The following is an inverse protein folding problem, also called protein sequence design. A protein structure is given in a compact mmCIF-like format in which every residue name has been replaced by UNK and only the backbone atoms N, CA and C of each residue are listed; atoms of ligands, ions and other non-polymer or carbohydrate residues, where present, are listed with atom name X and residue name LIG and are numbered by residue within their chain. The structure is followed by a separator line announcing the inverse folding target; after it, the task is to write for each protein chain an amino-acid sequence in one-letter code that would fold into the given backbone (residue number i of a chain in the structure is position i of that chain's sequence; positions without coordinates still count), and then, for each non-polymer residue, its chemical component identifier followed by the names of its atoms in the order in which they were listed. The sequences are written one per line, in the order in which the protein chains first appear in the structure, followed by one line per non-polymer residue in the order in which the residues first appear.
data_IF_690950976646
#
_entry.id   IF_690950976646
#
_cell.length_a   1.000
_cell.length_b   1.000
_cell.length_c   1.000
_cell.angle_alpha   90.00
_cell.angle_beta   90.00
_cell.angle_gamma   90.00
#
_symmetry.space_group_name_H-M   'P 1'
#
loop_
_entity.id
_entity.type
_entity.pdbx_description
1 polymer ?
#
# COMPACT_ATOMS: atom_id res chain seq x y z
N UNK A 1 -15.38 1.63 -8.44
CA UNK A 1 -14.72 2.28 -9.74
C UNK A 1 -14.08 1.10 -9.68
N UNK A 2 -14.10 0.69 -11.53
CA UNK A 2 -13.61 -0.33 -12.18
C UNK A 2 -12.27 0.29 -12.67
N UNK A 3 -11.32 -0.27 -12.33
CA UNK A 3 -9.31 0.46 -13.21
C UNK A 3 -9.41 -0.31 -14.57
N UNK A 4 -9.42 0.17 -15.23
CA UNK A 4 -8.57 -0.87 -16.34
C UNK A 4 -7.43 -0.33 -17.06
N UNK A 5 -6.27 -0.06 -16.20
CA UNK A 5 -5.25 0.27 -16.51
C UNK A 5 -3.71 -0.53 -15.61
N UNK A 6 -2.70 -0.66 -15.81
CA UNK A 6 -1.64 -1.16 -15.34
C UNK A 6 -1.74 -1.02 -13.97
N UNK A 7 -1.78 -0.93 -12.83
CA UNK A 7 -1.27 -0.91 -11.82
C UNK A 7 -0.34 -1.77 -11.08
N UNK A 8 0.39 -1.17 -10.47
CA UNK A 8 2.23 -1.54 -10.13
C UNK A 8 1.39 -1.23 -8.51
N UNK A 9 1.90 -2.45 -8.01
CA UNK A 9 2.00 -2.50 -6.46
C UNK A 9 2.85 -2.21 -5.62
N UNK A 10 3.27 -1.40 -4.51
CA UNK A 10 4.79 -1.40 -4.14
C UNK A 10 4.36 -1.25 -2.51
N UNK A 11 5.14 -2.28 -1.67
CA UNK A 11 4.73 -1.80 -0.66
C UNK A 11 6.65 -1.73 0.38
N UNK A 12 7.01 -0.86 1.20
CA UNK A 12 8.32 -0.64 1.38
C UNK A 12 8.14 -0.65 3.02
N UNK A 13 9.60 -1.29 3.74
CA UNK A 13 10.11 -0.68 5.15
C UNK A 13 11.44 -0.12 5.10
N UNK A 14 11.81 0.32 3.87
CA UNK A 14 13.71 0.64 4.07
C UNK A 14 14.01 1.84 2.85
N UNK A 15 13.83 3.09 3.31
CA UNK A 15 13.93 4.16 2.70
C UNK A 15 14.53 4.65 1.30
N UNK A 16 16.18 3.62 1.35
CA UNK A 16 17.02 4.50 0.54
C UNK A 16 17.39 3.36 -0.50
N UNK A 17 16.97 2.37 -0.56
CA UNK A 17 17.11 1.03 -1.35
C UNK A 17 16.67 0.79 -2.86
N UNK A 18 14.99 1.22 -2.67
CA UNK A 18 14.09 1.10 -3.68
C UNK A 18 13.65 2.04 -4.80
N UNK A 19 14.07 3.04 -4.56
CA UNK A 19 13.58 4.27 -5.82
C UNK A 19 13.79 3.21 -7.20
N UNK A 20 15.54 3.14 -7.46
CA UNK A 20 15.79 2.10 -8.50
C UNK A 20 15.02 0.98 -8.98
N UNK A 21 14.23 0.71 -8.19
CA UNK A 21 13.09 -0.78 -8.16
C UNK A 21 11.83 0.00 -9.36
N UNK A 22 11.39 1.12 -8.43
CA UNK A 22 10.44 1.89 -8.83
C UNK A 22 10.59 2.36 -10.02
N UNK A 23 12.01 2.55 -11.13
CA UNK A 23 11.82 3.00 -12.16
C UNK A 23 11.25 2.27 -13.29
N UNK A 24 10.89 0.52 -13.23
CA UNK A 24 10.24 -0.32 -14.03
C UNK A 24 8.72 -0.06 -14.36
N UNK A 25 8.62 1.43 -13.47
CA UNK A 25 6.66 1.75 -13.04
C UNK A 25 7.00 2.44 -15.06
N UNK A 26 5.85 2.06 -15.71
CA UNK A 26 5.78 2.53 -16.67
C UNK A 26 5.91 3.98 -16.50
N UNK A 27 6.42 5.10 -17.48
CA UNK A 27 5.89 6.92 -17.42
C UNK A 27 4.33 6.92 -17.67
N UNK A 28 3.25 7.49 -17.47
CA UNK A 28 1.98 7.38 -17.50
C UNK A 28 1.16 6.48 -16.44
N UNK A 29 2.12 5.70 -16.23
CA UNK A 29 1.28 4.56 -15.28
C UNK A 29 0.96 5.30 -14.13
N UNK A 30 -0.11 4.60 -13.50
CA UNK A 30 -0.64 4.25 -11.63
C UNK A 30 0.29 3.34 -10.96
N UNK A 31 0.66 4.00 -9.74
CA UNK A 31 1.31 3.56 -8.60
C UNK A 31 0.40 3.75 -7.35
N UNK A 32 0.61 2.60 -6.97
CA UNK A 32 -0.57 2.48 -5.95
C UNK A 32 0.17 1.94 -4.61
N UNK A 33 0.50 2.91 -3.48
CA UNK A 33 1.29 2.86 -2.17
C UNK A 33 0.31 1.81 -1.45
N UNK A 34 1.11 0.67 -0.76
CA UNK A 34 0.62 -0.04 0.30
C UNK A 34 1.08 -0.05 1.80
N UNK A 35 1.19 1.98 2.47
CA UNK A 35 1.56 2.44 2.86
C UNK A 35 2.89 2.20 3.76
N UNK A 36 3.22 2.64 4.95
CA UNK A 36 4.40 2.98 5.55
C UNK A 36 5.57 3.47 4.76
N UNK A 37 5.34 4.46 3.78
CA UNK A 37 6.11 5.21 2.87
C UNK A 37 7.81 5.04 3.57
N UNK A 38 7.02 5.61 4.73
CA UNK A 38 8.56 5.33 5.49
C UNK A 38 8.79 4.76 7.21
N UNK A 39 9.79 4.74 8.11
CA UNK A 39 9.52 4.78 9.06
C UNK A 39 9.66 6.08 9.81
N UNK A 40 9.20 6.58 10.05
CA UNK A 40 9.16 8.24 10.73
C UNK A 40 9.94 8.94 9.62
N UNK A 41 10.56 9.55 8.58
CA UNK A 41 11.12 10.06 7.47
C UNK A 41 10.09 10.75 6.53
N UNK A 42 9.00 11.05 6.80
CA UNK A 42 8.02 10.77 6.04
C UNK A 42 8.16 12.19 4.59
N UNK A 43 8.44 12.62 5.36
CA UNK A 43 9.19 14.42 4.38
C UNK A 43 10.41 13.83 3.28
N UNK A 44 11.60 13.21 3.81
CA UNK A 44 12.44 12.75 3.00
C UNK A 44 11.47 11.33 1.94
N UNK A 45 10.86 10.79 2.20
CA UNK A 45 9.76 9.65 1.49
C UNK A 45 9.20 10.43 0.01
N UNK A 46 8.33 11.55 1.02
CA UNK A 46 7.44 12.08 -0.06
C UNK A 46 8.21 13.25 -0.67
N UNK A 47 9.53 13.47 -0.63
CA UNK A 47 10.32 14.95 -1.70
C UNK A 47 10.14 13.25 -2.39
N UNK A 48 11.17 12.44 -1.96
CA UNK A 48 11.62 11.02 -3.66
C UNK A 48 10.35 10.40 -4.48
N UNK A 49 8.97 10.39 -3.75
CA UNK A 49 8.29 10.25 -4.35
C UNK A 49 7.46 11.48 -5.21
N UNK A 50 7.44 12.86 -5.04
CA UNK A 50 7.23 13.46 -5.60
C UNK A 50 8.40 13.76 -6.82
N UNK A 51 9.95 13.74 -6.87
CA UNK A 51 10.69 13.80 -7.81
C UNK A 51 10.05 12.41 -8.30
N UNK A 52 10.00 11.20 -8.50
CA UNK A 52 9.61 10.16 -9.08
C UNK A 52 8.06 10.64 -10.06
N UNK A 53 7.28 10.85 -9.28
CA UNK A 53 5.40 11.20 -10.01
C UNK A 53 6.04 11.98 -11.05
N UNK A 54 7.04 13.20 -10.98
CA UNK A 54 7.05 14.55 -11.94
C UNK A 54 7.86 13.75 -13.06
N UNK A 55 8.71 13.07 -12.55
CA UNK A 55 9.91 12.06 -14.08
C UNK A 55 9.07 11.18 -14.51
N UNK A 56 8.56 10.66 -14.02
CA UNK A 56 7.65 9.44 -15.08
C UNK A 56 6.14 9.89 -15.17
N UNK A 57 5.87 11.05 -15.08
CA UNK A 57 4.25 11.67 -15.05
C UNK A 57 2.79 10.64 -14.27
N UNK A 58 3.28 9.85 -13.02
CA UNK A 58 2.71 9.46 -12.52
C UNK A 58 1.16 9.79 -12.16
N UNK A 59 0.45 8.89 -11.96
CA UNK A 59 -0.87 8.19 -10.89
C UNK A 59 -0.54 8.41 -9.82
N UNK A 60 -0.87 9.11 -8.78
CA UNK A 60 -0.06 7.93 -7.35
C UNK A 60 -1.05 8.08 -6.57
N UNK A 61 -1.17 6.74 -5.90
CA UNK A 61 -2.29 6.53 -4.97
C UNK A 61 -1.54 5.77 -3.77
N UNK A 62 -2.47 6.50 -2.71
CA UNK A 62 -2.02 5.52 -0.64
C UNK A 62 -2.89 5.00 -0.53
N UNK A 63 -2.68 3.50 0.20
CA UNK A 63 -3.46 3.21 0.93
C UNK A 63 -2.29 2.98 2.33
N UNK A 64 -2.77 4.31 3.05
CA UNK A 64 -1.80 4.49 3.81
C UNK A 64 -1.45 3.87 5.13
N UNK A 65 -0.52 3.60 5.58
CA UNK A 65 -0.11 2.42 6.69
C UNK A 65 0.24 3.07 8.39
N UNK A 66 0.13 2.02 8.92
CA UNK A 66 0.36 2.45 10.81
C UNK A 66 1.33 3.00 10.56
N UNK A 67 2.50 3.62 10.10
CA UNK A 67 3.74 3.76 10.06
C UNK A 67 3.38 5.67 9.16
N UNK A 68 2.57 5.36 8.33
CA UNK A 68 2.07 7.52 7.40
C UNK A 68 1.47 8.06 8.81
N UNK A 69 2.53 8.75 8.93
CA UNK A 69 1.89 10.40 9.85
C UNK A 69 0.40 10.73 9.88
N UNK A 70 -0.44 10.63 8.39
CA UNK A 70 -1.65 11.04 8.25
C UNK A 70 -3.02 9.70 9.01
N UNK A 71 -1.38 8.50 9.44
CA UNK A 71 -2.69 7.56 9.84
C UNK A 71 -3.61 8.12 11.14
N UNK A 72 -4.74 8.02 11.20
CA UNK A 72 -5.88 8.52 12.06
C UNK A 72 -5.20 7.67 13.73
N UNK A 73 -4.64 6.81 13.75
CA UNK A 73 -3.90 6.38 15.29
C UNK A 73 -3.59 7.54 15.72
N UNK A 74 -2.93 8.22 15.34
CA UNK A 74 -2.22 9.10 15.77
C UNK A 74 -2.80 10.48 15.89
N UNK A 75 -4.37 10.41 16.20
CA UNK A 75 -5.19 11.11 16.52
C UNK A 75 -5.42 12.33 15.43
N UNK A 76 -6.17 13.73 15.48
CA UNK A 76 -6.41 14.65 14.46
C UNK A 76 -5.01 15.54 14.19
N UNK A 77 -4.34 15.97 15.26
CA UNK A 77 -3.61 16.96 14.83
C UNK A 77 -2.29 16.91 14.21
N UNK A 78 -1.73 15.68 14.01
CA UNK A 78 -0.74 15.07 12.73
C UNK A 78 -1.32 14.53 11.47
N UNK A 79 -3.01 14.04 11.66
CA UNK A 79 -3.15 13.95 10.41
C UNK A 79 -3.22 15.01 9.64
N UNK A 80 -4.13 16.49 9.93
CA UNK A 80 -4.33 17.67 9.53
C UNK A 80 -3.01 18.30 9.33
N UNK A 81 -2.14 18.23 9.82
CA UNK A 81 -0.57 18.66 9.74
C UNK A 81 -0.13 18.28 8.53
N UNK A 82 -0.14 16.51 8.61
CA UNK A 82 0.57 15.76 7.41
C UNK A 82 -0.11 15.88 6.00
N UNK A 83 -1.73 15.68 6.10
CA UNK A 83 -2.66 15.55 4.80
C UNK A 83 -2.34 16.30 3.72
N UNK A 84 -1.95 17.83 3.68
CA UNK A 84 -1.53 18.52 2.71
C UNK A 84 -0.16 18.25 2.30
N UNK A 85 1.28 17.86 2.86
CA UNK A 85 2.30 17.42 2.15
C UNK A 85 1.96 15.93 1.58
N UNK A 86 0.95 14.89 2.07
CA UNK A 86 1.12 13.91 1.02
C UNK A 86 0.20 14.40 0.07
N UNK A 87 -0.75 15.26 0.01
CA UNK A 87 -1.66 15.23 -1.11
C UNK A 87 -0.85 16.18 -2.28
N UNK A 88 0.08 16.32 -1.73
CA UNK A 88 1.12 17.73 -3.15
C UNK A 88 1.40 15.90 -3.64
N UNK A 89 1.55 14.93 -3.66
CA UNK A 89 2.33 13.85 -3.84
C UNK A 89 0.69 12.51 -4.33
N UNK A 90 0.22 12.29 -3.47
CA UNK A 90 -0.73 11.60 -4.00
C UNK A 90 -2.05 11.94 -4.60
N UNK A 91 -2.60 11.72 -5.76
CA UNK A 91 -4.09 12.07 -5.61
C UNK A 91 -4.95 11.69 -5.17
N UNK A 92 -4.95 9.85 -4.31
CA UNK A 92 -5.83 9.57 -4.09
C UNK A 92 -5.35 8.84 -2.66
N UNK A 93 -5.76 9.12 -1.73
CA UNK A 93 -5.31 8.61 -0.66
C UNK A 93 -6.50 7.82 0.58
N UNK A 94 -5.95 6.73 0.70
CA UNK A 94 -7.45 5.99 1.27
C UNK A 94 -6.81 5.35 2.46
N UNK A 95 -7.82 4.80 3.82
CA UNK A 95 -7.42 3.30 4.53
C UNK A 95 -7.36 1.82 4.07
N UNK A 96 -8.83 2.25 3.11
CA UNK A 96 -8.22 0.84 2.19
C UNK A 96 -9.18 1.53 1.18
N UNK A 97 -8.63 0.01 -0.09
CA UNK A 97 -9.30 0.52 -1.51
C UNK A 97 -10.06 -0.94 -2.08
N UNK A 98 -10.73 -0.31 -2.69
CA UNK A 98 -11.68 -1.67 -3.27
C UNK A 98 -11.26 -1.72 -4.88
N UNK A 99 -10.54 -2.64 -5.28
CA UNK A 99 -10.87 -2.82 -6.92
C UNK A 99 -11.53 -4.07 -7.22
N UNK A 100 -12.37 -3.31 -8.63
CA UNK A 100 -12.73 -4.56 -9.10
C UNK A 100 -11.86 -4.99 -10.54
N UNK A 101 -11.22 -6.05 -10.52
CA UNK A 101 -10.76 -6.53 -12.02
C UNK A 101 -11.19 -7.78 -12.28
N UNK A 102 -11.51 -7.03 -13.53
CA UNK A 102 -13.01 -7.75 -14.23
C UNK A 102 -13.60 -8.95 -13.16
N UNK A 103 -14.10 -9.75 -13.16
CA UNK A 103 -15.19 -10.51 -12.06
C UNK A 103 -14.62 -10.83 -10.61
N UNK A 104 -13.51 -10.23 -10.20
CA UNK A 104 -12.98 -10.11 -8.94
C UNK A 104 -12.74 -8.95 -8.04
N UNK A 105 -13.66 -9.21 -6.64
CA UNK A 105 -12.93 -7.59 -6.30
C UNK A 105 -12.07 -8.05 -5.09
N UNK A 106 -11.22 -6.86 -5.32
CA UNK A 106 -9.78 -7.35 -4.82
C UNK A 106 -10.30 -5.81 -3.29
N UNK A 107 -9.45 -6.25 -2.63
CA UNK A 107 -9.01 -5.14 -1.32
C UNK A 107 -7.98 -5.02 -1.00
N UNK A 108 -7.54 -3.99 -1.48
CA UNK A 108 -6.58 -3.09 -1.16
C UNK A 108 -6.24 -2.46 0.31
N UNK A 109 -5.64 -2.92 1.23
CA UNK A 109 -5.37 -2.75 2.42
C UNK A 109 -3.88 -2.30 3.50
N UNK A 110 -3.45 -1.77 4.25
CA UNK A 110 -2.29 -1.85 4.55
C UNK A 110 -1.80 -3.11 6.03
N UNK A 111 -3.22 -3.45 6.87
CA UNK A 111 -3.05 -3.97 7.77
C UNK A 111 -3.98 -5.17 7.11
N UNK A 112 -3.38 -6.31 7.56
CA UNK A 112 -4.37 -8.05 6.96
C UNK A 112 -5.15 -8.02 7.86
N UNK A 113 -5.53 -8.98 7.54
CA UNK A 113 -6.78 -9.37 8.69
C UNK A 113 -6.47 -10.88 9.72
N UNK A 114 -5.95 -10.36 10.81
CA UNK A 114 -5.33 -11.41 11.59
C UNK A 114 -6.48 -12.38 11.99
N UNK A 115 -7.84 -12.60 12.31
CA UNK A 115 -8.79 -13.58 12.38
C UNK A 115 -9.89 -13.68 11.47
N UNK A 116 -10.00 -14.68 11.23
CA UNK A 116 -11.58 -15.35 9.70
C UNK A 116 -10.95 -16.65 9.24
N UNK A 117 -11.85 -16.81 8.00
CA UNK A 117 -11.52 -17.27 7.40
C UNK A 117 -10.33 -17.31 6.13
N UNK A 118 -10.26 -16.18 5.98
CA UNK A 118 -8.80 -15.79 5.18
C UNK A 118 -7.85 -14.72 6.16
N UNK A 119 -7.66 -14.71 7.21
CA UNK A 119 -6.63 -14.64 8.00
C UNK A 119 -5.10 -14.95 7.37
N UNK A 120 -4.61 -14.21 7.87
CA UNK A 120 -3.01 -14.39 7.70
C UNK A 120 -2.52 -14.23 9.24
N UNK A 121 -1.25 -14.88 9.59
CA UNK A 121 -0.61 -14.83 10.64
C UNK A 121 0.02 -13.82 10.87
N UNK A 122 -0.01 -12.54 11.20
CA UNK A 122 0.99 -11.37 10.99
C UNK A 122 1.64 -10.95 12.64
N UNK A 123 2.85 -11.14 12.91
CA UNK A 123 3.56 -11.38 13.95
C UNK A 123 3.32 -9.55 14.96
N UNK A 124 3.27 -8.45 13.98
CA UNK A 124 3.30 -7.30 14.07
C UNK A 124 1.38 -6.46 14.29
N UNK A 125 0.56 -7.42 14.50
CA UNK A 125 -1.20 -7.45 14.94
C UNK A 125 -1.21 -7.35 16.02
N UNK A 126 -1.34 -6.35 16.63
CA UNK A 126 -1.69 -6.08 18.06
C UNK A 126 -3.34 -5.58 18.33
N UNK A 127 -4.22 -5.19 19.46
CA UNK A 127 -5.27 -5.34 19.79
C UNK A 127 -5.49 -4.20 19.34
N UNK A 128 -4.68 -3.07 19.23
CA UNK A 128 -5.16 -1.59 18.57
C UNK A 128 -4.85 -1.45 17.12
N UNK A 129 -4.30 -2.18 16.43
CA UNK A 129 -4.19 -2.46 14.76
C UNK A 129 -5.84 -3.55 14.63
N UNK A 130 -6.13 -4.08 14.90
CA UNK A 130 -7.45 -4.70 14.56
C UNK A 130 -8.95 -4.34 14.41
N UNK A 131 -9.25 -2.81 14.48
CA UNK A 131 -10.07 -2.08 13.70
C UNK A 131 -10.22 -1.07 12.34
N UNK A 132 -8.61 -1.62 12.23
CA UNK A 132 -7.86 -0.51 10.86
C UNK A 132 -7.51 -1.99 9.93
N UNK A 133 -7.80 -3.36 10.38
CA UNK A 133 -7.54 -4.58 9.68
C UNK A 133 -8.15 -4.91 8.56
N UNK A 134 -7.83 -4.76 7.33
CA UNK A 134 -8.52 -5.69 6.18
C UNK A 134 -10.12 -5.94 6.47
N UNK A 135 -10.97 -5.97 5.55
CA UNK A 135 -12.37 -6.90 5.68
C UNK A 135 -12.81 -8.13 5.41
N UNK A 136 -13.36 -9.10 5.68
CA UNK A 136 -14.07 -10.37 4.94
C UNK A 136 -15.11 -9.29 3.25
N UNK A 137 -15.10 -10.66 2.71
CA UNK A 137 -16.34 -10.36 1.23
C UNK A 137 -15.53 -10.28 -0.04
N UNK A 138 -14.09 -10.21 0.39
CA UNK A 138 -13.85 -10.14 -1.13
C UNK A 138 -13.30 -11.22 -1.63
N UNK A 139 -13.03 -11.24 -2.79
CA UNK A 139 -12.09 -13.21 -3.35
C UNK A 139 -10.75 -12.57 -3.02
N UNK A 140 -10.01 -11.83 -3.63
CA UNK A 140 -8.65 -11.57 -3.04
C UNK A 140 -8.33 -9.96 -1.46
N UNK A 141 -7.40 -10.37 -1.07
CA UNK A 141 -6.77 -9.09 -0.47
C UNK A 141 -5.19 -9.02 -0.67
N UNK A 142 -4.74 -7.90 -0.57
CA UNK A 142 -3.35 -7.51 -1.00
C UNK A 142 -2.90 -6.35 0.10
N UNK A 143 -1.62 -6.92 0.73
CA UNK A 143 -1.14 -6.15 2.08
C UNK A 143 0.36 -5.49 1.96
N UNK A 144 0.39 -4.86 2.53
CA UNK A 144 2.10 -4.29 3.03
C UNK A 144 2.39 -4.30 4.05
N UNK A 145 1.87 -4.95 5.22
CA UNK A 145 2.54 -4.60 6.79
C UNK A 145 3.18 -5.86 7.42
N UNK A 146 2.85 -7.14 6.68
CA UNK A 146 3.26 -8.41 7.60
C UNK A 146 4.61 -8.65 7.32
N UNK A 147 5.08 -8.44 6.79
CA UNK A 147 6.85 -8.39 6.50
C UNK A 147 7.37 -9.69 6.15
N UNK A 148 6.10 -10.76 5.94
CA UNK A 148 6.31 -12.20 5.99
C UNK A 148 6.53 -12.59 4.99
N UNK A 149 7.29 -14.01 5.10
CA UNK A 149 8.13 -14.67 3.84
C UNK A 149 6.80 -15.24 3.36
N UNK A 150 5.54 -15.57 3.88
CA UNK A 150 4.33 -16.17 3.15
C UNK A 150 4.25 -15.92 1.90
N UNK A 151 4.68 -16.19 0.78
CA UNK A 151 3.68 -16.09 -0.76
C UNK A 151 2.74 -15.97 -0.61
N UNK A 152 2.26 -14.79 -1.88
CA UNK A 152 1.01 -15.12 -2.49
C UNK A 152 0.11 -15.93 -2.70
N UNK A 153 -0.95 -16.13 -1.88
CA UNK A 153 -1.94 -17.62 -2.01
C UNK A 153 -2.86 -16.61 -3.25
N UNK A 154 -4.05 -17.60 -3.82
CA UNK A 154 -5.00 -16.76 -4.48
C UNK A 154 -5.51 -16.43 -3.95
N UNK A 155 -6.20 -15.94 -2.23
CA UNK A 155 -6.90 -15.13 -1.62
C UNK A 155 -6.06 -14.18 -0.60
N UNK A 156 -4.89 -14.06 -0.82
CA UNK A 156 -4.44 -13.12 0.20
C UNK A 156 -2.65 -12.71 -1.04
N UNK A 157 -2.58 -11.76 -0.70
CA UNK A 157 -0.93 -11.18 -1.65
C UNK A 157 -0.32 -10.51 -0.56
N UNK A 158 0.99 -11.21 -0.27
CA UNK A 158 1.67 -9.90 1.00
C UNK A 158 2.78 -9.15 -0.12
N UNK A 159 2.72 -7.90 0.05
CA UNK A 159 4.00 -7.53 -0.88
C UNK A 159 4.76 -7.20 -0.08
N UNK A 160 4.79 -6.82 1.14
CA UNK A 160 5.75 -6.62 2.01
C UNK A 160 6.86 -8.05 2.53
N UNK A 161 7.31 -8.51 1.60
CA UNK A 161 8.17 -9.67 1.90
C UNK A 161 9.82 -9.47 2.06
N UNK A 162 10.08 -9.92 3.32
CA UNK A 162 11.41 -10.04 3.93
C UNK A 162 12.36 -10.23 2.89
N UNK A 163 11.74 -10.79 2.06
CA UNK A 163 13.16 -10.91 0.57
C UNK A 163 12.82 -10.34 -0.43
N UNK A 164 13.41 -8.93 -0.54
CA UNK A 164 12.95 -7.99 -1.81
C UNK A 164 13.20 -8.39 -3.45
N UNK A 165 12.38 -9.11 -3.64
CA UNK A 165 11.67 -9.22 -4.89
C UNK A 165 10.81 -8.04 -5.85
N UNK A 166 11.09 -7.33 -6.37
CA UNK A 166 9.49 -6.64 -6.93
C UNK A 166 8.75 -7.43 -7.47
N UNK A 167 7.62 -7.90 -6.97
CA UNK A 167 6.42 -8.33 -7.78
C UNK A 167 5.38 -7.76 -8.18
N UNK A 168 5.12 -7.40 -9.67
CA UNK A 168 4.54 -7.39 -10.96
C UNK A 168 3.08 -8.50 -10.41
N UNK A 169 1.92 -8.19 -9.42
CA UNK A 169 1.05 -8.65 -9.44
C UNK A 169 0.09 -8.35 -10.91
N UNK A 170 0.32 -9.19 -11.87
CA UNK A 170 -0.77 -9.66 -12.94
C UNK A 170 -1.69 -10.42 -13.17
N UNK A 171 -3.08 -9.34 -12.90
CA UNK A 171 -4.33 -10.01 -12.95
C UNK A 171 -4.56 -10.10 -14.48
N UNK A 172 -4.71 -11.45 -14.80
CA UNK A 172 -4.86 -11.64 -16.05
C UNK A 172 -6.76 -12.35 -16.23
N UNK A 173 -7.69 -10.90 -17.03
CA UNK A 173 -9.04 -11.47 -17.31
C UNK A 173 -9.68 -12.41 -17.71
#
# INVERSE_FOLDING_TARGET
MVLDFPITLHSKTDTLRTVSDLREVPDGGTLLCLGDISVREDACALDCLAELKAQKNLTMWLVHGNHDRIHPMFGLDPVVTWTPAYREVFDVIALELQIRIGRWQVLMTHIPRATGKDAVPDPHQTQTLDRWAGREGFECTVNGHSHSSVEVRRKHVNLSLEELVPQAVRFRG
#
